data_IF_098423538785
#
_entry.id   IF_098423538785
#
_cell.length_a   1.000
_cell.length_b   1.000
_cell.length_c   1.000
_cell.angle_alpha   90.00
_cell.angle_beta   90.00
_cell.angle_gamma   90.00
#
_symmetry.space_group_name_H-M   'P 1'
#
loop_
_entity.id
_entity.type
_entity.pdbx_description
1 polymer ?
#
# COMPACT_ATOMS: atom_id res chain seq x y z
N UNK A 1 16.01 15.16 13.24
CA UNK A 1 15.39 14.70 12.00
C UNK A 1 13.99 13.34 11.57
N UNK A 2 13.64 13.78 10.19
CA UNK A 2 12.13 13.05 9.89
C UNK A 2 12.61 11.83 9.95
N UNK A 3 11.52 10.42 10.97
CA UNK A 3 11.95 9.61 10.29
C UNK A 3 11.13 8.87 9.21
N UNK A 4 11.78 8.40 8.34
CA UNK A 4 11.07 7.55 7.28
C UNK A 4 11.09 6.46 7.49
N UNK A 5 9.72 5.61 7.34
CA UNK A 5 9.22 4.26 7.30
C UNK A 5 10.31 3.71 6.25
N UNK A 6 10.97 2.27 5.75
CA UNK A 6 12.01 1.56 5.48
C UNK A 6 10.86 1.62 3.83
N UNK A 7 11.10 1.81 3.19
CA UNK A 7 10.56 2.18 1.42
C UNK A 7 11.29 0.71 0.91
N UNK A 8 10.28 -0.09 0.15
CA UNK A 8 11.33 -0.90 -0.99
C UNK A 8 10.14 -1.38 -2.22
N UNK A 9 10.77 -1.31 -3.03
CA UNK A 9 10.32 -1.70 -4.40
C UNK A 9 9.81 -3.08 -4.31
N UNK A 10 8.12 -3.25 -4.83
CA UNK A 10 7.63 -4.49 -4.89
C UNK A 10 6.81 -4.15 -6.89
N UNK A 11 7.62 -5.06 -7.16
CA UNK A 11 7.02 -5.35 -8.52
C UNK A 11 5.34 -5.80 -8.82
N UNK A 12 5.09 -5.43 -9.90
CA UNK A 12 3.32 -5.81 -9.97
C UNK A 12 3.54 -6.13 -11.74
N UNK A 13 2.52 -7.08 -11.94
CA UNK A 13 2.18 -7.30 -13.32
C UNK A 13 1.66 -6.66 -13.68
N UNK A 14 1.23 -6.46 -14.96
CA UNK A 14 0.62 -4.92 -15.69
C UNK A 14 1.17 -3.67 -15.08
N UNK A 15 0.51 -2.94 -15.34
CA UNK A 15 0.22 -1.46 -15.31
C UNK A 15 -0.24 -1.22 -13.92
N UNK A 16 -1.30 -1.57 -13.57
CA UNK A 16 -2.04 -1.24 -12.29
C UNK A 16 -2.34 -2.10 -11.47
N UNK A 17 -2.40 -2.16 -10.00
CA UNK A 17 -2.62 -2.99 -9.28
C UNK A 17 -3.91 -2.08 -8.15
N UNK A 18 -4.98 -2.58 -7.45
CA UNK A 18 -5.34 -2.19 -6.45
C UNK A 18 -5.09 -2.24 -5.45
N UNK A 19 -5.66 -0.87 -3.70
CA UNK A 19 -4.78 -1.03 -3.10
C UNK A 19 -4.91 -2.38 -2.33
N UNK A 20 -5.89 -2.85 -1.69
CA UNK A 20 -6.21 -4.23 -1.42
C UNK A 20 -4.80 -5.30 -1.39
N UNK A 21 -4.63 -5.45 -3.05
CA UNK A 21 -4.34 -6.29 -3.64
C UNK A 21 -2.58 -6.40 -3.42
N UNK A 22 -2.49 -4.94 -3.26
CA UNK A 22 -0.97 -4.62 -3.47
C UNK A 22 -0.56 -4.55 -1.98
N UNK A 23 -1.49 -4.60 -0.95
CA UNK A 23 -0.95 -4.50 0.73
C UNK A 23 -0.58 -6.13 1.24
N UNK A 24 -1.23 -6.97 0.31
CA UNK A 24 -0.86 -8.20 0.39
C UNK A 24 0.56 -8.46 -0.51
N UNK A 25 0.51 -8.10 -1.67
CA UNK A 25 1.65 -8.62 -2.42
C UNK A 25 2.64 -7.78 -1.49
N UNK A 26 2.69 -6.88 -1.22
CA UNK A 26 3.95 -6.07 -0.62
C UNK A 26 4.60 -6.44 0.97
N UNK A 27 3.40 -7.59 1.83
CA UNK A 27 3.44 -8.11 2.89
C UNK A 27 3.62 -7.47 3.91
N UNK A 28 2.50 -6.25 3.99
CA UNK A 28 2.52 -5.23 4.53
C UNK A 28 1.07 -5.84 5.42
N UNK A 29 0.43 -6.86 4.74
CA UNK A 29 -0.54 -7.54 5.51
C UNK A 29 -0.41 -8.93 5.41
N UNK A 30 -1.59 -10.08 5.77
CA UNK A 30 -1.09 -11.36 5.22
C UNK A 30 -2.68 -11.55 4.76
N UNK A 31 -3.65 -11.10 4.90
CA UNK A 31 -4.64 -11.62 4.30
C UNK A 31 -5.53 -10.40 3.79
N UNK A 32 -6.37 -11.13 3.06
CA UNK A 32 -7.39 -9.50 1.95
C UNK A 32 -8.62 -9.46 3.12
N UNK A 33 -8.97 -10.20 4.50
CA UNK A 33 -9.05 -9.83 5.13
C UNK A 33 -8.98 -8.25 6.27
N UNK A 34 -7.63 -9.19 6.42
CA UNK A 34 -6.74 -7.62 7.25
C UNK A 34 -6.13 -6.55 6.28
N UNK A 35 -6.53 -6.68 5.10
CA UNK A 35 -6.08 -5.32 4.61
C UNK A 35 -7.69 -4.71 4.10
N UNK A 36 -8.50 -5.26 4.26
CA UNK A 36 -10.23 -4.56 4.11
C UNK A 36 -9.82 -3.64 5.51
N UNK A 37 -9.51 -4.43 6.68
CA UNK A 37 -9.68 -3.97 7.71
C UNK A 37 -8.77 -2.26 8.14
N UNK A 38 -7.73 -3.22 7.70
CA UNK A 38 -6.85 -1.55 7.78
C UNK A 38 -7.47 -0.43 6.99
N UNK A 39 -7.65 -0.67 5.62
CA UNK A 39 -7.70 -0.14 5.08
C UNK A 39 -9.21 0.83 5.46
N UNK A 40 -10.15 0.26 5.95
CA UNK A 40 -11.45 0.70 5.94
C UNK A 40 -11.26 1.67 7.49
N UNK A 41 -9.96 0.88 8.09
CA UNK A 41 -9.74 1.88 10.12
C UNK A 41 -9.17 3.24 9.39
N UNK A 42 -8.87 3.47 7.86
CA UNK A 42 -7.99 4.74 7.94
C UNK A 42 -6.61 4.40 8.03
N UNK A 43 -5.64 3.44 8.42
CA UNK A 43 -4.53 2.89 8.76
C UNK A 43 -3.53 3.24 7.17
N UNK A 44 -4.18 3.28 6.27
CA UNK A 44 -3.32 3.13 5.14
C UNK A 44 -3.40 4.45 3.94
N UNK A 45 -1.90 4.58 3.96
CA UNK A 45 -1.79 6.21 2.96
C UNK A 45 -1.30 5.74 1.80
N UNK A 46 -1.73 6.44 0.88
CA UNK A 46 -0.94 6.50 -0.73
C UNK A 46 -0.35 7.67 -0.78
N UNK A 47 0.69 7.99 -0.96
CA UNK A 47 1.49 9.60 -1.57
C UNK A 47 1.20 10.28 -0.26
N UNK A 48 0.87 9.63 0.57
CA UNK A 48 1.12 10.81 1.99
C UNK A 48 -0.31 11.19 3.03
N UNK A 49 -1.51 10.37 1.61
CA UNK A 49 -2.76 10.62 2.11
C UNK A 49 -3.82 9.67 2.49
N UNK A 50 -4.68 9.74 3.25
CA UNK A 50 -5.34 8.75 3.93
C UNK A 50 -5.98 7.96 2.49
N UNK A 51 -6.67 6.34 2.59
CA UNK A 51 -7.60 6.78 1.46
C UNK A 51 -8.12 4.95 1.98
N UNK A 52 -9.41 4.81 2.40
CA UNK A 52 -10.12 4.43 2.71
C UNK A 52 -10.99 3.46 1.62
N UNK A 53 -10.67 3.50 0.12
CA UNK A 53 -11.03 2.88 -1.01
C UNK A 53 -10.07 1.51 -1.28
N UNK A 54 -10.40 0.24 -0.76
CA UNK A 54 -9.77 -0.89 -1.16
C UNK A 54 -9.48 -1.18 -2.49
N UNK A 55 -10.72 -0.30 -3.30
CA UNK A 55 -10.06 -0.70 -5.20
C UNK A 55 -9.56 0.30 -5.61
N UNK A 56 -8.74 1.02 -4.60
CA UNK A 56 -8.01 1.97 -5.45
C UNK A 56 -6.89 1.73 -6.06
N UNK A 57 -6.84 2.04 -7.41
CA UNK A 57 -5.87 1.98 -8.66
C UNK A 57 -5.03 2.95 -8.04
N UNK A 58 -4.19 1.49 -8.22
CA UNK A 58 -2.38 2.16 -7.98
C UNK A 58 -1.43 1.48 -8.85
N UNK A 59 -0.26 2.58 -9.04
CA UNK A 59 0.28 2.68 -10.68
C UNK A 59 1.74 2.86 -10.37
N UNK A 60 2.62 2.56 -10.86
CA UNK A 60 4.07 2.33 -10.56
C UNK A 60 4.69 4.07 -10.11
N UNK A 61 5.48 3.70 -9.43
CA UNK A 61 6.09 5.24 -8.54
C UNK A 61 4.48 5.18 -6.96
N UNK A 62 3.63 4.81 -6.99
CA UNK A 62 2.67 5.03 -5.65
C UNK A 62 3.21 4.46 -4.70
N UNK A 63 3.51 5.46 -3.51
CA UNK A 63 3.86 4.67 -2.02
C UNK A 63 2.67 4.24 -1.50
N UNK A 64 2.52 3.19 -0.90
CA UNK A 64 1.88 3.20 0.33
C UNK A 64 2.54 2.75 1.84
N UNK A 65 2.12 3.33 2.46
CA UNK A 65 2.28 3.19 3.78
C UNK A 65 1.69 2.34 4.52
N UNK A 66 1.95 1.63 5.82
CA UNK A 66 0.73 0.90 7.00
C UNK A 66 1.64 1.09 7.99
N UNK A 67 1.71 1.13 9.35
CA UNK A 67 2.39 0.92 10.49
C UNK A 67 3.43 1.46 10.34
N UNK A 68 4.35 2.16 10.10
CA UNK A 68 5.51 2.50 10.20
C UNK A 68 6.50 1.95 8.72
N UNK A 69 5.55 1.37 8.40
CA UNK A 69 6.92 0.76 6.81
C UNK A 69 6.01 0.64 5.28
N UNK A 70 6.75 1.38 4.55
CA UNK A 70 6.02 1.57 3.36
C UNK A 70 6.55 0.74 1.92
N UNK A 71 5.70 0.17 1.31
CA UNK A 71 6.65 -0.16 -0.21
C UNK A 71 6.05 0.78 -1.13
N UNK A 72 6.92 0.64 -2.33
CA UNK A 72 6.90 1.68 -3.44
C UNK A 72 5.96 0.59 -4.97
N UNK A 73 5.15 0.68 -5.39
CA UNK A 73 4.84 -0.06 -7.22
C UNK A 73 6.28 0.38 -7.80
N UNK A 74 6.25 -0.84 -8.20
CA UNK A 74 7.23 -0.82 -9.40
C UNK A 74 6.71 -1.69 -10.57
N UNK A 75 7.17 -1.62 -11.39
CA UNK A 75 6.89 -2.40 -12.95
C UNK A 75 7.91 -3.83 -13.37
#
# INVERSE_FOLDING_TARGET
MASRAPLHDVPIAGDMIRLGQFLQLAGLVDTGGEAKEVIADGLVTVNGEVDVRRGRQLHEGDVVELDGRAARVAS
#
